data_IF_837151937912
#
_entry.id   IF_837151937912
#
_cell.length_a   1.000
_cell.length_b   1.000
_cell.length_c   1.000
_cell.angle_alpha   90.00
_cell.angle_beta   90.00
_cell.angle_gamma   90.00
#
_symmetry.space_group_name_H-M   'P 1'
#
loop_
_entity.id
_entity.type
_entity.pdbx_description
1 polymer ?
#
# COMPACT_ATOMS: atom_id res chain seq x y z
N UNK A 1 -0.34 -1.02 -3.37
CA UNK A 1 -2.05 -0.58 -3.14
C UNK A 1 -2.93 -1.49 -3.01
N UNK A 2 -4.12 -1.87 -2.17
CA UNK A 2 -5.29 -2.70 -3.23
C UNK A 2 -5.92 -2.14 -3.87
N UNK A 3 -6.61 -3.05 -4.81
CA UNK A 3 -7.30 -2.89 -5.99
C UNK A 3 -8.54 -1.74 -5.62
N UNK A 4 -9.30 -1.72 -4.33
CA UNK A 4 -10.24 -0.55 -3.82
C UNK A 4 -9.71 0.65 -3.74
N UNK A 5 -8.46 0.77 -2.98
CA UNK A 5 -8.02 2.36 -3.40
C UNK A 5 -7.17 2.79 -4.84
N UNK A 6 -6.86 1.83 -5.71
CA UNK A 6 -6.31 1.88 -6.74
C UNK A 6 -7.66 2.96 -7.95
N UNK A 7 -8.63 2.12 -7.26
CA UNK A 7 -10.10 2.74 -8.28
C UNK A 7 -10.25 3.99 -7.42
N UNK A 8 -9.91 4.04 -5.74
CA UNK A 8 -10.31 5.28 -5.41
C UNK A 8 -9.95 6.49 -5.61
N UNK A 9 -8.52 6.66 -6.80
CA UNK A 9 -7.87 7.63 -7.18
C UNK A 9 -8.46 8.13 -7.88
N UNK A 10 -9.02 9.14 -8.41
CA UNK A 10 -9.38 9.88 -9.55
C UNK A 10 -8.24 9.61 -11.19
N UNK A 11 -9.07 8.97 -11.88
CA UNK A 11 -8.41 9.06 -13.14
C UNK A 11 -7.09 9.55 -13.50
N UNK A 12 -7.52 10.94 -13.85
CA UNK A 12 -6.59 12.05 -13.93
C UNK A 12 -5.29 12.25 -12.93
N UNK A 13 -5.13 11.26 -12.15
CA UNK A 13 -4.23 11.41 -11.05
C UNK A 13 -3.42 9.79 -10.90
N UNK A 14 -3.84 8.66 -11.95
CA UNK A 14 -3.69 7.46 -11.82
C UNK A 14 -2.46 7.40 -13.60
N UNK A 15 -1.43 6.72 -13.19
CA UNK A 15 -0.75 6.40 -12.40
C UNK A 15 -0.04 7.87 -11.41
N UNK A 16 0.15 7.49 -10.03
CA UNK A 16 0.43 8.38 -9.33
C UNK A 16 2.32 8.90 -9.82
N UNK A 17 2.24 10.17 -10.36
CA UNK A 17 3.04 10.52 -10.42
C UNK A 17 5.19 10.02 -10.11
N UNK A 18 5.96 9.47 -10.53
CA UNK A 18 6.93 9.91 -10.32
C UNK A 18 7.01 8.93 -9.11
N UNK A 19 6.37 7.75 -9.53
CA UNK A 19 6.60 6.37 -8.85
C UNK A 19 5.85 5.15 -9.53
N UNK A 20 6.78 4.67 -8.97
CA UNK A 20 6.33 2.73 -9.58
C UNK A 20 5.06 2.51 -8.82
N UNK A 21 3.97 2.18 -9.42
CA UNK A 21 2.53 1.90 -9.35
C UNK A 21 1.86 0.07 -8.87
N UNK A 22 2.45 -0.18 -8.08
CA UNK A 22 1.78 -1.92 -8.05
C UNK A 22 0.37 -1.99 -7.28
N UNK A 23 -0.86 -2.75 -7.81
CA UNK A 23 -1.66 -2.72 -7.36
C UNK A 23 -1.65 -4.42 -7.13
N UNK A 24 -2.68 -4.58 -6.00
CA UNK A 24 -2.93 -5.88 -5.34
C UNK A 24 -4.29 -6.42 -5.77
N UNK A 25 -4.28 -7.49 -6.33
CA UNK A 25 -5.07 -7.97 -6.15
C UNK A 25 -5.63 -9.80 -7.19
N UNK A 26 -6.06 -10.66 -6.31
CA UNK A 26 -6.41 -11.73 -6.29
C UNK A 26 -7.31 -12.32 -7.56
N UNK A 27 -7.76 -11.56 -8.20
CA UNK A 27 -8.43 -11.50 -8.94
C UNK A 27 -8.63 -11.04 -10.76
N UNK A 28 -7.63 -10.19 -10.25
CA UNK A 28 -7.47 -8.92 -11.86
C UNK A 28 -6.64 -10.20 -12.48
N UNK A 29 -6.24 -10.17 -13.66
CA UNK A 29 -5.31 -11.34 -14.27
C UNK A 29 -4.25 -10.32 -15.08
N UNK A 30 -4.16 -8.96 -15.31
CA UNK A 30 -3.74 -7.84 -15.59
C UNK A 30 -3.52 -6.44 -14.95
N UNK A 31 -2.49 -5.81 -14.93
CA UNK A 31 -2.74 -4.87 -14.26
C UNK A 31 -3.98 -3.82 -14.56
N UNK A 32 -4.32 -2.39 -13.69
CA UNK A 32 -5.42 -2.07 -13.90
C UNK A 32 -5.09 -0.95 -15.22
N UNK A 33 -5.37 -0.16 -16.34
CA UNK A 33 -5.16 0.97 -16.88
C UNK A 33 -4.26 1.99 -16.12
N UNK A 34 -3.51 1.81 -16.45
CA UNK A 34 -2.33 3.09 -16.06
C UNK A 34 -1.54 2.85 -14.85
N UNK A 35 -1.69 1.55 -14.19
CA UNK A 35 -0.42 0.67 -12.83
C UNK A 35 0.39 0.13 -13.59
N UNK A 36 1.65 0.37 -13.41
CA UNK A 36 2.78 -0.41 -13.85
C UNK A 36 2.60 -1.92 -13.98
N UNK A 37 2.41 -2.07 -12.45
CA UNK A 37 2.32 -3.98 -12.19
C UNK A 37 1.35 -4.21 -11.46
N UNK A 38 1.12 -5.24 -11.50
CA UNK A 38 -0.04 -5.89 -10.57
C UNK A 38 0.40 -7.31 -9.99
N UNK A 39 0.02 -7.38 -8.44
CA UNK A 39 0.83 -8.89 -7.81
C UNK A 39 -0.37 -9.77 -7.39
N UNK A 40 -0.40 -10.47 -6.81
CA UNK A 40 -1.98 -11.60 -5.87
C UNK A 40 -1.91 -11.10 -4.29
N UNK A 41 -0.55 -10.31 -4.10
CA UNK A 41 -0.59 -10.28 -2.58
C UNK A 41 0.90 -9.17 -2.65
N UNK A 42 1.28 -9.21 -1.02
CA UNK A 42 2.16 -8.46 -0.44
C UNK A 42 3.41 -8.98 -0.91
N UNK A 43 3.79 -10.24 -0.24
CA UNK A 43 4.88 -10.73 -0.47
C UNK A 43 5.34 -10.93 -2.25
N UNK A 44 4.31 -11.28 -3.05
CA UNK A 44 4.59 -11.60 -4.56
C UNK A 44 5.07 -10.20 -4.99
N UNK A 45 4.47 -8.89 -4.56
CA UNK A 45 4.50 -7.55 -5.37
C UNK A 45 6.55 -6.83 -4.52
N UNK A 46 6.66 -7.65 -2.97
CA UNK A 46 8.12 -7.23 -2.79
C UNK A 46 9.04 -8.19 -3.93
N UNK A 47 8.74 -9.20 -3.81
CA UNK A 47 9.35 -10.20 -5.73
C UNK A 47 9.51 -9.62 -6.67
N UNK A 48 8.62 -9.01 -6.69
CA UNK A 48 8.69 -8.40 -8.05
C UNK A 48 9.24 -7.13 -7.88
N UNK A 49 9.37 -6.02 -6.69
CA UNK A 49 10.40 -5.20 -6.98
C UNK A 49 11.75 -5.30 -6.73
N UNK A 50 12.18 -6.79 -6.41
CA UNK A 50 13.51 -6.95 -5.62
C UNK A 50 14.15 -7.63 -7.03
N UNK A 51 12.56 -7.98 -7.74
CA UNK A 51 13.48 -8.29 -9.41
C UNK A 51 14.39 -7.63 -10.34
N UNK A 52 15.75 -8.28 -11.00
CA UNK A 52 16.66 -7.57 -11.20
C UNK A 52 16.00 -6.35 -12.67
N UNK A 53 15.22 -6.67 -13.31
CA UNK A 53 14.55 -5.33 -14.17
C UNK A 53 14.44 -4.00 -13.12
N UNK A 54 13.44 -4.32 -11.95
CA UNK A 54 13.79 -2.68 -10.88
C UNK A 54 14.85 -3.14 -9.71
N UNK A 55 15.37 -3.74 -9.37
CA UNK A 55 16.34 -3.85 -8.51
C UNK A 55 17.38 -2.50 -8.60
N UNK A 56 17.78 -1.74 -7.81
CA UNK A 56 18.12 -0.32 -8.08
C UNK A 56 17.05 0.82 -8.71
N UNK A 57 16.29 0.52 -8.96
CA UNK A 57 15.06 1.61 -9.34
C UNK A 57 14.09 1.76 -8.22
N UNK A 58 14.16 1.04 -6.93
CA UNK A 58 13.32 1.59 -6.13
C UNK A 58 13.85 1.66 -4.45
N UNK A 59 13.11 2.88 -4.40
CA UNK A 59 14.33 3.34 -3.11
C UNK A 59 13.58 3.13 -1.85
N UNK A 60 12.75 3.23 -1.89
CA UNK A 60 11.32 2.99 -0.26
C UNK A 60 10.06 2.65 -1.11
N UNK A 61 9.80 1.55 -0.76
CA UNK A 61 8.33 0.66 -0.68
C UNK A 61 6.99 1.34 0.18
N UNK A 62 6.00 1.96 -0.41
CA UNK A 62 5.23 2.76 0.57
C UNK A 62 3.73 2.14 0.20
N UNK A 63 3.28 1.52 1.01
CA UNK A 63 2.14 1.06 1.75
C UNK A 63 1.18 2.32 1.75
N UNK A 64 -0.16 2.32 0.71
CA UNK A 64 -0.91 3.40 0.41
C UNK A 64 -2.10 2.68 1.19
N UNK A 65 -2.98 1.57 1.86
CA UNK A 65 -3.78 1.04 2.09
C UNK A 65 -4.50 -0.01 0.73
N UNK A 66 -5.27 -0.59 1.12
CA UNK A 66 -6.32 -0.12 2.09
C UNK A 66 -6.01 -1.08 3.14
N UNK A 67 -7.30 -0.97 4.19
CA UNK A 67 -7.30 -1.82 5.97
C UNK A 67 -6.50 -3.32 5.93
N UNK A 68 -7.48 -4.08 4.94
CA UNK A 68 -6.86 -5.48 4.75
C UNK A 68 -5.21 -5.61 5.00
N UNK A 69 -4.61 -4.59 3.82
CA UNK A 69 -3.24 -4.41 3.34
C UNK A 69 -2.43 -4.03 4.84
N UNK A 70 -3.12 -2.88 5.24
CA UNK A 70 -2.26 -1.78 6.16
C UNK A 70 -2.64 -3.18 7.36
N UNK A 71 -3.29 -3.82 7.60
CA UNK A 71 -3.78 -4.91 8.81
C UNK A 71 -2.25 -6.10 8.38
N UNK A 72 -2.19 -6.33 7.52
CA UNK A 72 -1.08 -7.72 6.90
C UNK A 72 0.49 -7.54 7.44
N UNK A 73 0.67 -5.59 6.76
CA UNK A 73 1.70 -5.34 6.86
C UNK A 73 2.34 -4.56 7.83
N UNK A 74 1.61 -4.12 8.98
CA UNK A 74 1.49 -3.54 10.45
C UNK A 74 1.62 -5.27 11.36
N UNK A 75 1.22 -6.31 11.03
CA UNK A 75 1.59 -7.43 11.66
C UNK A 75 2.80 -8.33 11.31
N UNK A 76 3.10 -8.33 9.84
CA UNK A 76 4.25 -8.74 9.57
C UNK A 76 5.62 -8.92 10.13
N UNK A 77 6.63 -9.08 10.22
CA UNK A 77 8.13 -9.16 10.80
C UNK A 77 8.93 -8.16 10.08
N UNK A 78 9.64 -7.26 10.92
CA UNK A 78 11.09 -6.00 9.88
C UNK A 78 10.37 -4.60 10.57
N UNK A 79 11.30 -3.83 10.27
CA UNK A 79 11.02 -2.48 10.34
C UNK A 79 10.20 -1.69 9.59
N UNK A 80 9.19 -1.67 10.14
CA UNK A 80 8.35 0.16 9.46
C UNK A 80 8.14 1.26 9.98
N UNK A 81 7.65 2.17 9.39
CA UNK A 81 7.34 3.29 10.16
C UNK A 81 5.46 3.41 9.40
N UNK A 82 5.02 4.04 10.45
CA UNK A 82 3.42 4.25 10.13
C UNK A 82 3.67 5.50 10.23
N UNK A 83 3.03 6.17 9.08
CA UNK A 83 3.04 7.67 8.37
C UNK A 83 1.34 8.11 8.47
N UNK A 84 1.11 8.70 9.95
CA UNK A 84 -0.62 8.58 10.18
C UNK A 84 -1.09 10.33 10.13
N UNK A 85 -2.07 10.61 9.27
CA UNK A 85 -2.52 11.76 9.53
C UNK A 85 -3.76 11.90 10.46
N UNK A 86 -3.58 12.46 11.24
CA UNK A 86 -4.70 12.11 12.68
C UNK A 86 -5.73 13.58 11.94
N UNK A 87 -6.57 12.87 11.38
CA UNK A 87 -7.90 13.67 11.28
C UNK A 87 -9.24 13.71 12.53
N UNK A 88 -9.06 15.12 13.20
CA UNK A 88 -9.33 15.55 14.48
C UNK A 88 -11.16 16.22 14.59
N UNK A 89 -11.83 15.39 13.20
CA UNK A 89 -13.19 15.38 13.41
C UNK A 89 -13.69 13.63 13.03
N UNK A 90 -15.38 13.40 13.48
CA UNK A 90 -15.64 12.29 12.57
C UNK A 90 -16.41 12.30 11.85
N UNK A 91 -16.46 11.16 11.26
CA UNK A 91 -16.84 10.75 9.89
C UNK A 91 -17.75 9.49 9.48
N UNK A 92 -18.34 9.69 9.01
CA UNK A 92 -19.47 8.21 8.55
C UNK A 92 -18.43 7.16 7.70
N UNK A 93 -18.05 5.96 7.86
CA UNK A 93 -16.51 5.36 7.37
C UNK A 93 -17.51 4.12 7.75
N UNK A 94 -17.09 3.15 6.39
CA UNK A 94 -17.18 1.66 6.25
C UNK A 94 -16.06 0.62 6.48
N UNK A 95 -15.09 1.69 6.63
CA UNK A 95 -13.83 1.26 6.24
C UNK A 95 -12.47 1.81 7.62
N UNK A 96 -12.18 0.98 8.10
CA UNK A 96 -11.48 1.46 8.72
C UNK A 96 -9.90 0.60 9.31
N UNK A 97 -8.77 1.60 9.75
CA UNK A 97 -7.28 1.21 9.97
C UNK A 97 -7.55 0.29 11.01
N UNK A 98 -6.88 -0.89 10.74
CA UNK A 98 -6.42 -1.66 12.11
C UNK A 98 -5.84 -1.00 12.93
N UNK A 99 -6.04 -1.41 14.73
CA UNK A 99 -5.56 -0.62 15.76
C UNK A 99 -4.26 -0.54 15.39
N UNK A 100 -3.37 0.45 16.19
CA UNK A 100 -1.82 0.30 16.38
C UNK A 100 -1.46 0.03 17.93
N UNK A 101 -0.56 -1.61 17.84
CA UNK A 101 -0.52 -1.56 18.92
C UNK A 101 0.80 -0.90 19.19
N UNK A 102 0.78 -0.09 20.76
CA UNK A 102 1.58 0.86 20.86
C UNK A 102 2.37 -0.28 21.71
N UNK A 103 2.46 -1.77 22.78
CA UNK A 103 3.50 -2.14 22.86
C UNK A 103 4.00 -3.05 21.37
N UNK A 104 4.14 -3.04 19.93
CA UNK A 104 4.90 -2.84 18.54
C UNK A 104 5.63 -1.92 18.05
N UNK A 105 4.55 -0.23 18.75
CA UNK A 105 5.16 0.64 17.82
C UNK A 105 4.93 1.75 18.89
N UNK A 106 5.90 2.76 18.72
CA UNK A 106 6.17 4.03 19.34
C UNK A 106 5.92 4.85 18.70
N UNK A 107 5.57 6.31 19.16
CA UNK A 107 4.99 7.45 18.56
C UNK A 107 6.52 8.00 18.70
N UNK A 108 7.04 8.38 17.60
CA UNK A 108 8.09 9.54 16.98
C UNK A 108 7.73 10.61 17.49
N UNK A 109 9.12 11.61 18.42
CA UNK A 109 8.80 12.96 18.78
C UNK A 109 8.52 13.96 16.82
#
# INVERSE_FOLDING_TARGET
>A
MGRKTWFSIPERNRPLKNRINVVLSGNLKAPPAGAHYLASDFPSALQLLDAAELAGKVHEVWVIGGSSLYKETMEMPGPRRLFVTRVLQQFDCDTFLPHINMDKYRLLP
#
